data_IF_850416576625
#
_entry.id   IF_850416576625
#
_cell.length_a   1.000
_cell.length_b   1.000
_cell.length_c   1.000
_cell.angle_alpha   90.00
_cell.angle_beta   90.00
_cell.angle_gamma   90.00
#
_symmetry.space_group_name_H-M   'P 1'
#
loop_
_entity.id
_entity.type
_entity.pdbx_description
1 polymer ?
#
# COMPACT_ATOMS: atom_id res chain seq x y z
N UNK A 1 -9.11 -8.47 17.54
CA UNK A 1 -9.98 -9.06 16.28
C UNK A 1 -10.84 -7.56 15.85
N UNK A 2 -10.75 -6.20 15.77
CA UNK A 2 -12.01 -5.97 15.46
C UNK A 2 -10.78 -5.30 13.84
N UNK A 3 -9.63 -5.05 13.48
CA UNK A 3 -8.71 -4.50 12.71
C UNK A 3 -8.79 -6.13 11.71
N UNK A 4 -8.83 -7.19 12.09
CA UNK A 4 -8.75 -8.04 11.57
C UNK A 4 -10.14 -8.19 10.62
N UNK A 5 -11.14 -8.28 11.36
CA UNK A 5 -12.61 -8.15 10.84
C UNK A 5 -12.77 -7.57 9.31
N UNK A 6 -12.44 -6.43 10.11
CA UNK A 6 -12.23 -5.02 9.20
C UNK A 6 -11.56 -5.09 7.84
N UNK A 7 -10.52 -5.93 7.94
CA UNK A 7 -9.55 -6.42 6.73
C UNK A 7 -10.19 -6.94 6.08
N UNK A 8 -10.81 -8.04 6.48
CA UNK A 8 -11.36 -9.06 5.94
C UNK A 8 -12.48 -8.49 5.25
N UNK A 9 -13.48 -7.26 6.14
CA UNK A 9 -14.08 -7.56 5.30
C UNK A 9 -13.54 -6.35 3.76
N UNK A 10 -12.51 -5.39 3.50
CA UNK A 10 -11.62 -5.19 2.64
C UNK A 10 -11.62 -6.05 1.50
N UNK A 11 -11.08 -7.16 1.73
CA UNK A 11 -10.90 -8.18 1.26
C UNK A 11 -12.02 -8.61 0.41
N UNK A 12 -12.66 -9.06 1.14
CA UNK A 12 -14.46 -9.39 0.44
C UNK A 12 -14.90 -8.35 -0.20
N UNK A 13 -14.77 -7.05 -0.40
CA UNK A 13 -15.11 -6.39 -1.53
C UNK A 13 -14.61 -6.38 -2.83
N UNK A 14 -13.06 -7.00 -2.55
CA UNK A 14 -12.54 -7.06 -3.80
C UNK A 14 -12.43 -8.47 -4.61
N UNK A 15 -12.72 -9.43 -3.74
CA UNK A 15 -12.66 -10.93 -4.52
C UNK A 15 -13.17 -11.10 -5.65
N UNK A 16 -14.40 -10.21 -6.06
CA UNK A 16 -14.44 -10.28 -7.87
C UNK A 16 -13.32 -9.52 -8.61
N UNK A 17 -12.30 -9.36 -7.74
CA UNK A 17 -11.13 -8.58 -9.09
C UNK A 17 -10.05 -9.87 -8.64
N UNK A 18 -10.52 -11.16 -7.81
CA UNK A 18 -9.53 -12.09 -7.79
C UNK A 18 -10.05 -13.09 -8.83
N UNK A 19 -8.62 -13.67 -9.46
CA UNK A 19 -8.97 -14.94 -10.65
C UNK A 19 -9.52 -16.71 -9.54
N UNK A 20 -10.38 -16.90 -9.67
CA UNK A 20 -10.66 -18.20 -9.37
C UNK A 20 -10.12 -19.23 -10.52
N UNK A 21 -9.67 -19.26 -11.32
CA UNK A 21 -9.42 -20.10 -12.50
C UNK A 21 -7.37 -20.59 -12.47
N UNK A 22 -7.14 -19.36 -11.64
CA UNK A 22 -5.54 -19.68 -11.59
C UNK A 22 -4.90 -19.20 -10.25
N UNK A 23 -3.88 -19.56 -10.04
CA UNK A 23 -3.42 -18.95 -8.54
C UNK A 23 -3.13 -17.48 -8.70
N UNK A 24 -3.50 -17.24 -7.57
CA UNK A 24 -3.69 -15.70 -7.27
C UNK A 24 -2.36 -15.37 -6.32
N UNK A 25 -1.42 -14.25 -6.82
CA UNK A 25 -0.13 -13.71 -5.96
C UNK A 25 -0.19 -12.82 -5.36
N UNK A 26 -0.06 -12.83 -3.83
CA UNK A 26 -0.29 -11.94 -2.92
C UNK A 26 0.90 -11.37 -2.27
N UNK A 27 1.98 -10.43 -2.37
CA UNK A 27 2.70 -9.94 -1.71
C UNK A 27 2.11 -8.93 -0.41
N UNK A 28 2.41 -9.16 0.72
CA UNK A 28 2.12 -7.57 1.94
C UNK A 28 3.85 -7.60 2.53
N UNK A 29 3.77 -6.01 2.39
CA UNK A 29 4.64 -5.43 2.63
C UNK A 29 4.38 -4.79 4.42
N UNK A 30 5.54 -5.04 4.82
CA UNK A 30 6.31 -4.74 6.50
C UNK A 30 5.11 -5.77 7.11
N UNK A 31 4.84 -6.71 6.99
CA UNK A 31 4.13 -7.65 7.31
C UNK A 31 4.41 -8.23 8.91
N UNK A 32 5.21 -7.45 9.67
CA UNK A 32 5.02 -7.31 10.77
C UNK A 32 5.28 -8.56 11.64
N UNK A 33 4.17 -8.94 12.67
CA UNK A 33 3.90 -10.44 13.38
C UNK A 33 2.75 -10.81 12.60
N UNK A 34 2.53 -10.17 11.33
CA UNK A 34 1.69 -11.14 9.91
C UNK A 34 0.36 -11.35 10.21
N UNK A 35 -0.55 -11.14 11.72
CA UNK A 35 -1.84 -11.70 12.25
C UNK A 35 -2.31 -11.72 11.16
N UNK A 36 -2.30 -10.45 10.11
CA UNK A 36 -3.81 -10.13 9.06
C UNK A 36 -3.11 -10.78 8.01
N UNK A 37 -2.10 -11.45 7.44
CA UNK A 37 -1.38 -12.21 6.43
C UNK A 37 -1.62 -13.32 6.50
N UNK A 38 -1.90 -14.25 7.89
CA UNK A 38 -2.18 -15.55 8.90
C UNK A 38 -3.68 -15.33 8.36
N UNK A 39 -4.64 -14.43 8.72
CA UNK A 39 -5.87 -14.02 8.27
C UNK A 39 -6.57 -14.03 7.28
N UNK A 40 -5.55 -13.73 6.04
CA UNK A 40 -6.22 -13.27 4.57
C UNK A 40 -5.93 -14.67 4.30
N UNK A 41 -4.73 -15.31 4.20
CA UNK A 41 -4.58 -16.52 3.89
C UNK A 41 -5.82 -17.52 4.35
N UNK A 42 -6.21 -17.96 5.60
CA UNK A 42 -7.21 -18.25 5.84
C UNK A 42 -8.51 -17.86 5.64
N UNK A 43 -8.78 -16.97 5.25
CA UNK A 43 -9.68 -16.35 4.69
C UNK A 43 -10.03 -17.04 3.34
N UNK A 44 -9.11 -16.59 2.39
CA UNK A 44 -8.90 -16.64 0.81
C UNK A 44 -8.80 -18.13 0.59
N UNK A 45 -7.77 -19.38 1.05
CA UNK A 45 -7.91 -20.59 1.04
C UNK A 45 -8.52 -21.29 1.61
N UNK A 46 -9.28 -21.45 2.69
CA UNK A 46 -9.86 -22.22 3.61
C UNK A 46 -11.18 -21.74 3.36
N UNK A 47 -11.35 -20.61 3.62
CA UNK A 47 -13.17 -19.97 3.89
C UNK A 47 -13.55 -20.24 2.50
N UNK A 48 -12.53 -19.22 1.59
CA UNK A 48 -13.44 -18.38 -0.21
C UNK A 48 -13.30 -19.46 -1.19
N UNK A 49 -11.70 -20.67 -0.77
CA UNK A 49 -11.65 -21.81 -2.17
C UNK A 49 -10.66 -20.92 -3.05
N UNK A 50 -10.12 -19.92 -2.86
CA UNK A 50 -9.16 -19.29 -4.00
C UNK A 50 -7.92 -20.26 -3.94
N UNK A 51 -7.15 -20.55 -4.77
CA UNK A 51 -5.76 -20.59 -5.00
C UNK A 51 -4.79 -19.76 -4.56
N UNK A 52 -4.00 -19.84 -3.53
CA UNK A 52 -3.50 -18.36 -3.66
C UNK A 52 -2.31 -18.25 -2.77
N UNK A 53 -1.22 -17.73 -3.15
CA UNK A 53 0.27 -17.88 -3.28
C UNK A 53 0.54 -16.40 -2.40
N UNK A 54 0.51 -16.51 -1.25
CA UNK A 54 0.95 -15.03 -0.29
C UNK A 54 2.36 -15.01 0.22
N UNK A 55 3.00 -13.77 -0.28
CA UNK A 55 4.47 -13.65 0.05
C UNK A 55 4.33 -12.30 1.13
N UNK A 56 4.91 -12.82 2.62
CA UNK A 56 4.68 -11.58 3.45
C UNK A 56 6.11 -11.30 2.95
N UNK A 57 6.87 -9.94 3.58
CA UNK A 57 7.95 -9.70 3.51
C UNK A 57 8.15 -8.40 4.90
N UNK A 58 9.72 -8.83 4.95
CA UNK A 58 9.84 -7.38 6.41
C UNK A 58 11.22 -7.76 6.85
N UNK A 59 11.89 -6.67 7.31
CA UNK A 59 13.51 -6.48 7.43
C UNK A 59 14.11 -6.94 8.57
N UNK A 60 12.68 -7.85 9.53
CA UNK A 60 13.25 -8.04 10.60
C UNK A 60 13.25 -9.87 10.84
N UNK A 61 14.40 -10.47 10.71
CA UNK A 61 14.63 -12.15 10.14
C UNK A 61 14.06 -13.04 11.45
N UNK A 62 14.07 -12.47 12.93
CA UNK A 62 13.42 -13.06 13.84
C UNK A 62 12.15 -13.24 13.51
N UNK A 63 11.58 -11.95 12.94
CA UNK A 63 9.85 -12.49 12.59
C UNK A 63 9.74 -13.41 11.55
N UNK A 64 10.63 -13.33 10.93
CA UNK A 64 10.60 -14.10 9.70
C UNK A 64 10.53 -15.21 9.53
N UNK A 65 11.33 -15.71 10.74
CA UNK A 65 11.71 -17.14 10.97
C UNK A 65 10.20 -17.54 12.09
N UNK A 66 9.65 -16.77 12.78
CA UNK A 66 8.84 -17.09 13.32
C UNK A 66 7.64 -17.50 12.74
N UNK A 67 7.36 -16.89 11.73
CA UNK A 67 6.00 -17.02 10.54
C UNK A 67 6.09 -18.13 10.00
N UNK A 68 7.29 -18.47 8.92
CA UNK A 68 7.62 -19.63 8.46
C UNK A 68 7.30 -20.83 9.26
N UNK A 69 8.04 -20.93 10.32
CA UNK A 69 7.68 -21.71 11.73
C UNK A 69 6.29 -22.06 11.82
N UNK A 70 5.45 -21.06 12.24
CA UNK A 70 4.04 -20.98 11.64
C UNK A 70 2.99 -21.11 10.84
N UNK A 71 3.95 -20.61 9.84
CA UNK A 71 3.10 -21.31 8.67
C UNK A 71 3.04 -22.78 7.86
N UNK A 72 4.49 -23.59 8.19
CA UNK A 72 4.47 -24.90 8.52
C UNK A 72 3.80 -25.75 9.21
N UNK A 73 3.57 -25.45 10.24
CA UNK A 73 2.50 -25.39 12.08
C UNK A 73 1.36 -25.82 11.54
N UNK A 74 0.93 -24.79 10.69
CA UNK A 74 -0.83 -24.84 10.41
C UNK A 74 -1.09 -25.49 9.05
N UNK A 75 0.11 -25.97 8.23
CA UNK A 75 0.14 -26.71 7.12
C UNK A 75 -0.47 -25.64 6.07
N UNK A 76 0.05 -24.62 5.90
CA UNK A 76 0.04 -23.67 4.92
C UNK A 76 0.95 -23.22 3.97
N UNK A 77 0.65 -24.44 2.97
CA UNK A 77 2.23 -24.29 1.90
C UNK A 77 2.34 -23.47 0.85
N UNK A 78 1.19 -22.76 0.94
CA UNK A 78 1.81 -21.59 -0.12
C UNK A 78 1.59 -20.18 0.69
N UNK A 79 2.05 -19.92 1.74
CA UNK A 79 2.47 -18.74 2.90
C UNK A 79 3.94 -19.07 3.03
N UNK A 80 4.32 -17.55 2.22
CA UNK A 80 5.75 -17.53 3.01
C UNK A 80 6.35 -16.47 3.22
N UNK A 81 7.44 -16.44 3.98
CA UNK A 81 8.12 -14.60 3.99
C UNK A 81 9.35 -14.78 4.17
N UNK A 82 10.14 -13.55 3.68
CA UNK A 82 11.26 -13.33 2.96
C UNK A 82 12.03 -12.34 4.11
N UNK A 83 13.39 -12.47 4.25
CA UNK A 83 13.77 -10.90 4.51
C UNK A 83 14.50 -10.28 3.46
N UNK A 84 13.73 -9.23 3.61
CA UNK A 84 13.93 -7.85 2.18
C UNK A 84 13.35 -6.68 2.70
N UNK A 85 13.89 -5.56 1.79
CA UNK A 85 13.52 -4.45 1.78
C UNK A 85 12.76 -4.71 0.18
N UNK A 86 11.28 -3.58 0.36
CA UNK A 86 10.43 -3.95 -1.10
C UNK A 86 10.75 -2.98 -1.67
N UNK A 87 12.24 -2.07 -1.55
CA UNK A 87 12.60 -1.82 -2.93
C UNK A 87 13.46 -2.58 -3.97
N UNK A 88 14.57 -3.19 -3.16
CA UNK A 88 15.36 -4.48 -3.67
C UNK A 88 14.70 -5.69 -3.92
N UNK A 89 13.54 -5.79 -3.92
CA UNK A 89 12.71 -7.11 -4.11
C UNK A 89 12.32 -7.74 -5.80
N UNK A 90 12.60 -8.82 -6.34
CA UNK A 90 12.69 -9.21 -7.39
C UNK A 90 12.32 -10.27 -7.34
N UNK A 91 11.81 -10.90 -6.56
CA UNK A 91 11.49 -12.27 -6.67
C UNK A 91 9.75 -12.64 -7.35
N UNK A 92 9.34 -11.75 -7.81
CA UNK A 92 8.04 -11.91 -8.42
C UNK A 92 7.96 -10.93 -9.98
N UNK A 93 7.61 -11.31 -10.59
CA UNK A 93 7.89 -10.58 -12.29
C UNK A 93 5.96 -9.80 -12.52
N UNK A 94 5.06 -10.65 -11.82
CA UNK A 94 3.85 -10.27 -11.73
C UNK A 94 3.35 -10.50 -10.42
N UNK A 95 2.35 -9.56 -9.99
CA UNK A 95 1.48 -9.94 -8.97
C UNK A 95 -0.55 -9.73 -8.89
N UNK A 96 -0.95 -10.11 -8.22
CA UNK A 96 -2.49 -10.17 -8.28
C UNK A 96 -2.95 -8.71 -7.21
N UNK A 97 -2.25 -8.92 -5.83
CA UNK A 97 -2.76 -8.23 -5.15
C UNK A 97 -1.49 -7.67 -3.97
N UNK A 98 -1.31 -6.32 -3.69
CA UNK A 98 0.07 -5.24 -3.08
C UNK A 98 -1.12 -5.53 -1.71
N UNK A 99 -0.69 -5.98 -0.43
CA UNK A 99 -1.35 -5.21 0.88
C UNK A 99 0.20 -4.42 1.09
N UNK A 100 -0.31 -3.14 2.09
CA UNK A 100 0.55 -2.88 2.84
C UNK A 100 0.32 -2.01 4.27
N UNK A 101 0.06 -2.82 5.14
CA UNK A 101 -0.70 -2.14 6.74
C UNK A 101 0.03 -1.04 7.68
N UNK A 102 1.38 -1.34 7.53
CA UNK A 102 2.04 -0.40 8.34
C UNK A 102 3.54 -0.43 7.36
N UNK A 103 3.85 -0.11 6.33
CA UNK A 103 4.89 0.44 6.12
C UNK A 103 5.09 1.84 6.58
N UNK A 104 6.70 2.37 6.78
CA UNK A 104 6.32 4.16 7.13
C UNK A 104 6.86 4.92 5.98
N UNK A 105 6.25 5.79 6.55
CA UNK A 105 6.84 7.21 5.39
C UNK A 105 6.95 6.61 3.44
N UNK A 106 8.16 6.68 3.07
CA UNK A 106 8.50 6.45 1.66
C UNK A 106 8.41 4.64 1.68
N UNK A 107 8.77 4.10 2.12
CA UNK A 107 8.55 2.55 2.18
C UNK A 107 6.98 2.52 1.79
N UNK A 108 6.03 2.94 2.05
CA UNK A 108 4.70 2.63 1.52
C UNK A 108 4.88 3.24 -0.23
N UNK A 109 5.57 4.29 -0.21
CA UNK A 109 5.82 5.07 -1.60
C UNK A 109 6.43 3.79 -2.63
N UNK A 110 7.39 3.29 -2.67
CA UNK A 110 8.04 2.06 -2.91
C UNK A 110 7.13 0.82 -2.80
N UNK A 111 6.53 0.61 -2.46
CA UNK A 111 5.20 -0.55 -2.13
C UNK A 111 4.47 -0.38 -3.60
N UNK A 112 3.65 1.34 -3.36
CA UNK A 112 2.81 1.08 -4.08
C UNK A 112 3.45 1.33 -5.58
N UNK A 113 4.66 1.85 -6.06
CA UNK A 113 5.18 1.83 -7.44
C UNK A 113 5.95 0.64 -7.56
N UNK A 114 6.29 -0.44 -6.82
CA UNK A 114 6.14 -1.88 -7.10
C UNK A 114 4.99 -2.45 -7.49
N UNK A 115 3.69 -2.08 -6.45
CA UNK A 115 2.71 -2.86 -6.80
C UNK A 115 2.06 -2.01 -8.64
N UNK A 116 2.23 -0.93 -9.02
CA UNK A 116 2.22 -0.33 -10.25
C UNK A 116 3.17 -0.99 -11.56
N UNK A 117 4.71 -1.29 -11.31
CA UNK A 117 5.32 -1.95 -11.68
C UNK A 117 5.01 -3.24 -12.31
N UNK A 118 4.28 -4.21 -10.98
CA UNK A 118 4.24 -5.58 -11.42
C UNK A 118 2.34 -5.82 -12.05
N UNK A 119 1.87 -4.64 -11.90
CA UNK A 119 0.88 -4.58 -12.38
C UNK A 119 -0.37 -5.46 -11.90
N UNK A 120 -0.09 -5.10 -10.26
CA UNK A 120 -1.51 -5.74 -9.58
C UNK A 120 -3.07 -5.00 -10.13
N UNK A 121 -3.77 -5.89 -9.60
CA UNK A 121 -4.90 -5.83 -9.88
C UNK A 121 -5.91 -4.84 -8.81
N UNK A 122 -4.61 -5.25 -7.58
CA UNK A 122 -5.85 -4.37 -5.93
C UNK A 122 -4.81 -4.07 -5.07
N UNK A 123 -4.46 -2.77 -4.55
CA UNK A 123 -3.48 -2.20 -3.88
C UNK A 123 -4.90 -2.01 -2.73
N UNK A 124 -4.52 -2.38 -1.17
CA UNK A 124 -4.13 -2.30 -0.26
C UNK A 124 -3.53 -1.42 0.53
N UNK A 125 -3.80 -0.35 0.46
CA UNK A 125 -2.65 0.11 1.56
C UNK A 125 -2.91 1.25 3.31
N UNK A 126 -2.46 0.84 3.90
CA UNK A 126 -2.71 1.69 5.09
C UNK A 126 -1.62 2.18 5.86
N UNK A 127 -1.32 3.65 5.62
CA UNK A 127 -0.41 4.41 5.72
C UNK A 127 0.34 4.69 7.15
N UNK A 128 1.30 4.29 7.92
CA UNK A 128 1.04 4.64 9.20
C UNK A 128 1.77 5.91 9.81
N UNK A 129 2.90 6.53 8.78
CA UNK A 129 3.80 7.69 9.13
C UNK A 129 4.04 8.60 7.63
N UNK A 130 3.26 9.92 7.35
CA UNK A 130 3.64 10.79 6.69
C UNK A 130 4.82 12.22 7.12
N UNK A 131 6.23 11.91 6.76
CA UNK A 131 6.80 12.79 7.59
C UNK A 131 7.56 13.84 6.57
N UNK A 132 7.78 12.98 5.25
CA UNK A 132 7.87 13.37 3.98
C UNK A 132 7.51 14.73 3.81
N UNK A 133 6.41 14.70 3.43
CA UNK A 133 5.49 15.87 3.26
C UNK A 133 5.14 17.05 3.73
N UNK A 134 5.51 16.66 5.18
CA UNK A 134 5.15 17.27 6.50
C UNK A 134 6.53 18.22 6.87
N UNK A 135 7.83 17.53 6.52
CA UNK A 135 8.80 18.46 6.06
C UNK A 135 8.77 19.28 5.18
N UNK A 136 8.54 19.18 4.15
CA UNK A 136 8.52 20.23 2.34
C UNK A 136 7.74 20.89 2.55
N UNK A 137 6.33 20.62 2.97
CA UNK A 137 5.02 21.54 3.12
C UNK A 137 5.73 23.08 3.18
N UNK A 138 5.21 24.04 2.18
CA UNK A 138 5.44 25.31 2.70
C UNK A 138 4.14 26.18 1.70
N UNK A 139 3.87 26.98 2.20
CA UNK A 139 2.45 28.02 1.42
C UNK A 139 2.38 29.17 2.86
N UNK A 140 2.42 30.30 1.84
CA UNK A 140 2.27 31.36 2.23
C UNK A 140 0.46 31.61 3.01
N UNK A 141 -0.23 31.13 1.78
CA UNK A 141 -1.99 31.40 2.02
C UNK A 141 -2.31 30.56 3.53
N UNK A 142 -1.65 28.94 3.23
CA UNK A 142 -2.11 28.11 4.53
C UNK A 142 -0.63 28.58 5.67
N UNK A 143 -0.35 29.64 5.78
CA UNK A 143 1.16 29.49 7.13
C UNK A 143 -0.20 30.03 8.75
N UNK A 144 -1.18 30.94 8.54
CA UNK A 144 -1.71 30.54 9.55
C UNK A 144 -2.42 29.33 10.52
N UNK A 145 -1.71 28.09 9.59
CA UNK A 145 -2.47 26.79 9.59
C UNK A 145 -1.42 26.08 10.06
N UNK A 146 -0.45 26.38 9.20
CA UNK A 146 1.10 25.45 9.05
C UNK A 146 2.09 25.55 10.16
N UNK A 147 2.00 26.80 11.29
CA UNK A 147 2.77 27.54 11.97
C UNK A 147 2.13 26.73 13.19
N UNK A 148 1.28 25.86 12.69
CA UNK A 148 0.98 24.89 14.47
C UNK A 148 1.20 23.63 14.16
N UNK A 149 2.05 22.96 14.56
CA UNK A 149 2.70 21.66 14.42
C UNK A 149 2.18 20.94 14.64
N UNK A 150 1.09 20.45 15.30
CA UNK A 150 -0.30 19.67 15.20
C UNK A 150 -0.98 19.53 14.14
N UNK A 151 -1.53 20.52 13.30
CA UNK A 151 -2.37 21.00 12.12
C UNK A 151 -1.91 20.63 11.36
N UNK A 152 -0.26 21.35 11.30
CA UNK A 152 0.59 21.04 9.88
C UNK A 152 0.91 19.25 9.57
N UNK A 153 0.86 18.64 10.87
CA UNK A 153 1.15 16.73 10.98
C UNK A 153 -0.01 16.25 10.07
N UNK A 154 -0.98 16.89 11.01
CA UNK A 154 -2.40 16.01 10.42
C UNK A 154 -3.05 16.74 8.95
N UNK A 155 -2.59 18.24 8.95
CA UNK A 155 -2.96 18.42 7.00
C UNK A 155 -2.15 17.09 6.51
N UNK A 156 -0.89 17.74 6.32
CA UNK A 156 0.52 17.15 5.75
C UNK A 156 0.21 15.40 5.37
N UNK A 157 -0.61 14.81 6.65
CA UNK A 157 -0.63 13.34 6.44
C UNK A 157 -1.89 13.46 5.60
N UNK A 158 -3.32 13.98 5.71
CA UNK A 158 -4.09 13.91 4.43
C UNK A 158 -3.64 14.11 3.03
N UNK A 159 -2.74 15.14 3.08
CA UNK A 159 -2.33 15.76 1.47
C UNK A 159 -1.49 14.22 0.92
N UNK A 160 -0.24 14.27 1.43
CA UNK A 160 0.06 12.62 1.27
C UNK A 160 -0.49 11.54 0.76
N UNK A 161 -1.47 11.13 1.75
CA UNK A 161 -2.38 10.11 1.47
C UNK A 161 -3.67 10.06 -0.06
N UNK A 162 -4.00 11.64 -0.11
CA UNK A 162 -4.86 12.18 -1.20
C UNK A 162 -3.71 12.22 -2.28
N UNK A 163 -2.72 12.88 -2.26
CA UNK A 163 -1.49 12.54 -3.62
C UNK A 163 -1.07 11.10 -4.29
N UNK A 164 -0.94 10.23 -3.13
CA UNK A 164 -0.72 8.35 -3.64
C UNK A 164 -2.05 8.29 -4.15
N UNK A 165 -3.06 8.64 -3.62
CA UNK A 165 -4.48 7.76 -4.84
C UNK A 165 -4.44 8.70 -5.83
N UNK A 166 -4.31 9.61 -5.90
CA UNK A 166 -4.35 11.03 -7.21
C UNK A 166 -3.22 9.69 -8.05
N UNK A 167 -1.78 9.76 -7.50
CA UNK A 167 -0.99 9.23 -8.37
C UNK A 167 -0.91 7.91 -8.58
N UNK A 168 -1.58 7.39 -8.10
CA UNK A 168 -2.30 5.84 -8.33
C UNK A 168 -3.26 5.97 -9.90
N UNK A 169 -4.59 6.66 -9.81
CA UNK A 169 -5.45 7.06 -10.70
C UNK A 169 -4.52 7.70 -11.63
N UNK A 170 -3.41 8.64 -11.85
CA UNK A 170 -2.94 8.47 -13.01
C UNK A 170 -2.31 7.40 -13.86
N UNK A 171 -2.34 6.16 -12.88
CA UNK A 171 -1.55 4.92 -13.96
C UNK A 171 -2.52 4.02 -13.97
N UNK A 172 -3.83 3.92 -13.58
CA UNK A 172 -4.69 3.44 -14.34
C UNK A 172 -5.83 2.62 -13.47
N UNK A 173 -5.63 3.40 -12.01
CA UNK A 173 -6.46 2.50 -11.23
C UNK A 173 -7.48 3.75 -10.64
N UNK A 174 -8.37 2.84 -9.94
CA UNK A 174 -9.67 3.95 -9.33
C UNK A 174 -9.58 3.39 -7.92
N UNK A 175 -9.41 4.55 -7.09
CA UNK A 175 -8.83 4.83 -5.69
C UNK A 175 -10.53 5.03 -4.99
N UNK A 176 -10.31 4.69 -3.41
CA UNK A 176 -11.34 5.06 -2.79
C UNK A 176 -10.28 5.24 -1.30
N UNK A 177 -10.73 6.07 -0.55
CA UNK A 177 -9.94 6.59 0.52
C UNK A 177 -10.86 6.38 1.92
N UNK A 178 -10.67 4.89 2.64
CA UNK A 178 -11.82 4.85 3.63
C UNK A 178 -11.54 4.56 5.17
N UNK A 179 -12.26 4.78 6.05
CA UNK A 179 -11.58 4.43 7.21
C UNK A 179 -11.43 2.88 7.32
N UNK A 180 -10.53 2.74 8.03
CA UNK A 180 -9.62 1.07 8.24
C UNK A 180 -10.10 1.04 9.98
N UNK A 181 -10.20 1.90 10.61
CA UNK A 181 -10.38 1.21 12.15
C UNK A 181 -11.10 2.67 12.92
N UNK A 182 -12.09 2.38 13.69
CA UNK A 182 -12.37 3.78 14.37
C UNK A 182 -11.49 4.75 15.15
N UNK A 183 -12.07 6.01 14.56
CA UNK A 183 -11.01 7.00 15.21
C UNK A 183 -10.25 7.48 16.53
N UNK A 184 -11.53 6.69 17.26
CA UNK A 184 -11.18 6.78 18.72
C UNK A 184 -9.89 5.64 19.35
N UNK A 185 -9.10 5.16 18.14
CA UNK A 185 -7.83 4.61 18.74
C UNK A 185 -6.24 5.37 18.28
N UNK A 186 -6.30 6.13 16.58
CA UNK A 186 -5.45 6.62 15.48
C UNK A 186 -6.13 7.43 15.05
N UNK A 187 -5.57 8.67 14.91
CA UNK A 187 -5.44 9.87 13.46
C UNK A 187 -5.72 8.93 12.64
N UNK A 188 -4.66 8.02 12.22
CA UNK A 188 -3.44 7.75 10.94
C UNK A 188 -4.58 6.41 10.72
N UNK A 189 -5.29 6.43 10.36
CA UNK A 189 -6.22 5.02 9.99
C UNK A 189 -7.15 5.19 8.44
N UNK A 190 -6.50 5.73 7.71
CA UNK A 190 -6.78 5.72 6.43
C UNK A 190 -6.09 4.51 5.37
N UNK A 191 -7.14 3.77 4.43
CA UNK A 191 -7.01 2.91 4.04
C UNK A 191 -7.06 3.27 2.82
N UNK A 192 -6.14 3.32 1.48
CA UNK A 192 -6.07 3.48 0.29
C UNK A 192 -6.19 2.25 -0.61
N UNK A 193 -7.39 1.66 -0.89
CA UNK A 193 -8.12 1.05 -2.06
C UNK A 193 -7.92 1.69 -3.29
N UNK A 194 -6.89 0.82 -4.08
CA UNK A 194 -6.89 0.83 -5.31
C UNK A 194 -7.25 -0.66 -6.19
N UNK A 195 -8.15 -0.32 -7.73
CA UNK A 195 -8.36 -1.56 -7.79
C UNK A 195 -7.82 -0.88 -9.75
N UNK A 196 -7.46 -1.58 -10.14
CA UNK A 196 -6.96 -1.63 -11.64
C UNK A 196 -8.11 -1.34 -12.59
N UNK A 197 -8.59 -0.14 -13.22
CA UNK A 197 -9.49 -0.33 -14.21
C UNK A 197 -8.84 -0.02 -15.90
N UNK A 198 -7.51 0.54 -15.75
CA UNK A 198 -6.92 0.91 -17.20
C UNK A 198 -6.79 2.33 -17.21
N UNK A 199 -8.49 3.17 -16.93
CA UNK A 199 -8.54 4.53 -17.05
C UNK A 199 -7.87 5.11 -15.84
N UNK A 200 -6.67 5.92 -17.00
CA UNK A 200 -6.05 7.25 -16.57
C UNK A 200 -6.36 8.57 -16.15
N UNK A 201 -6.20 8.84 -14.73
CA UNK A 201 -6.81 10.65 -14.84
C UNK A 201 -5.13 11.28 -15.11
N UNK A 202 -6.04 12.67 -15.65
CA UNK A 202 -4.94 13.76 -15.38
C UNK A 202 -4.88 14.71 -14.04
N UNK A 203 -2.92 14.09 -14.21
CA UNK A 203 -2.38 14.51 -12.93
C UNK A 203 -2.32 16.14 -12.96
N UNK A 204 -2.45 16.86 -13.85
CA UNK A 204 -2.18 18.07 -13.68
C UNK A 204 -2.65 18.68 -12.77
N UNK A 205 -3.41 18.87 -12.24
CA UNK A 205 -3.84 19.21 -10.90
C UNK A 205 -3.36 19.29 -9.74
N UNK A 206 -2.49 17.29 -9.46
CA UNK A 206 -1.62 17.05 -8.80
C UNK A 206 -0.19 17.72 -8.76
N UNK A 207 0.12 18.24 -10.22
CA UNK A 207 1.11 18.67 -10.11
C UNK A 207 1.34 20.01 -9.89
N UNK A 208 -0.06 20.98 -9.98
CA UNK A 208 0.10 22.46 -9.60
C UNK A 208 -0.21 22.58 -8.44
N UNK A 209 -0.98 21.62 -7.62
CA UNK A 209 -0.57 21.04 -6.08
C UNK A 209 1.09 21.28 -5.59
N UNK A 210 1.59 20.00 -5.80
CA UNK A 210 3.26 19.81 -5.74
C UNK A 210 3.52 21.16 -5.48
N UNK A 211 3.54 22.39 -6.88
CA UNK A 211 4.19 23.47 -6.66
C UNK A 211 3.81 24.54 -5.77
N UNK A 212 2.21 24.47 -5.52
CA UNK A 212 1.80 25.43 -4.57
C UNK A 212 2.08 25.13 -2.89
N UNK A 213 2.28 23.71 -2.64
CA UNK A 213 3.06 23.26 -1.61
C UNK A 213 4.26 23.25 -1.47
N UNK A 214 5.12 23.33 -2.15
CA UNK A 214 6.60 23.06 -2.78
C UNK A 214 6.98 21.62 -1.82
N UNK A 215 6.41 20.71 -2.54
CA UNK A 215 6.19 19.28 -2.06
C UNK A 215 6.74 18.39 -3.10
N UNK A 216 7.87 17.63 -2.82
CA UNK A 216 8.30 16.83 -3.95
C UNK A 216 8.46 15.28 -3.62
N UNK A 217 7.14 14.91 -3.98
CA UNK A 217 6.40 13.34 -3.45
C UNK A 217 7.17 12.08 -3.97
N UNK A 218 7.93 11.30 -3.34
CA UNK A 218 8.82 10.13 -3.33
C UNK A 218 8.18 9.32 -4.42
N UNK A 219 7.19 9.28 -4.28
CA UNK A 219 6.18 8.16 -5.03
C UNK A 219 6.01 8.87 -6.73
N UNK A 220 5.69 10.28 -6.81
CA UNK A 220 6.20 10.83 -7.92
C UNK A 220 7.19 10.51 -8.52
N UNK A 221 8.39 10.57 -8.13
CA UNK A 221 9.88 10.50 -8.71
C UNK A 221 9.85 8.63 -8.71
N UNK A 222 9.43 8.21 -8.14
CA UNK A 222 9.53 6.26 -8.52
C UNK A 222 8.42 6.37 -9.97
N UNK A 223 7.44 6.78 -9.75
CA UNK A 223 6.41 6.65 -11.09
C UNK A 223 7.18 7.10 -12.41
N UNK A 224 7.94 7.82 -12.38
CA UNK A 224 8.11 9.07 -13.78
C UNK A 224 9.50 8.46 -14.15
N UNK A 225 10.43 8.07 -12.62
CA UNK A 225 11.84 7.28 -13.84
C UNK A 225 11.54 6.47 -14.45
N UNK A 226 10.64 5.64 -14.11
CA UNK A 226 10.49 4.16 -15.10
C UNK A 226 9.76 4.64 -16.22
N UNK A 227 8.92 5.49 -16.63
CA UNK A 227 8.69 6.33 -17.92
C UNK A 227 9.26 6.17 -18.94
N UNK A 228 10.67 6.85 -18.29
CA UNK A 228 11.75 6.98 -18.98
C UNK A 228 12.61 6.01 -19.59
N UNK A 229 12.73 5.21 -18.98
CA UNK A 229 13.23 3.82 -19.09
C UNK A 229 12.20 2.78 -20.07
N UNK A 230 11.42 2.62 -20.40
CA UNK A 230 10.48 1.91 -20.76
C UNK A 230 10.33 2.90 -22.45
N UNK A 231 10.78 4.20 -22.82
CA UNK A 231 10.46 4.83 -23.63
C UNK A 231 12.53 4.82 -24.52
N UNK A 232 13.10 3.96 -24.06
CA UNK A 232 14.32 3.44 -24.82
C UNK A 232 14.19 2.06 -25.79
N UNK A 233 13.35 1.72 -25.29
CA UNK A 233 13.62 0.17 -26.39
C UNK A 233 12.14 0.24 -27.32
#
# INVERSE_FOLDING_TARGET
FRQINRFLEFIEDILPRLSREREVTILDFGCGKSYLTFAMYYYLRELKGYDVNIIGLDLKTDVIEKCNSLAIRYGYEKLHFYHGDIADYEGVSSVDMVVTLHACDTATDYALAKAVEWGAEVILSVPSCQHEDNKQIRNEMLEPVLRYGILKERMSALITDAVRANLLESKGYETQILEFIDMEHTPKNLLIRAVKTGKRSDAGKTQEMFAALNIHPTLDLLLNEKTQEGSVR
#
